data_IF_060740806980
#
_entry.id   IF_060740806980
#
_cell.length_a   1.000
_cell.length_b   1.000
_cell.length_c   1.000
_cell.angle_alpha   90.00
_cell.angle_beta   90.00
_cell.angle_gamma   90.00
#
_symmetry.space_group_name_H-M   'P 1'
#
loop_
_entity.id
_entity.type
_entity.pdbx_description
1 polymer ?
#
# COMPACT_ATOMS: atom_id res chain seq x y z
N UNK A 1 -23.23 -14.29 -11.76
CA UNK A 1 -24.00 -13.51 -11.26
C UNK A 1 -24.88 -14.75 -9.90
N UNK A 2 -25.11 -16.27 -10.54
CA UNK A 2 -25.36 -16.81 -9.49
C UNK A 2 -24.48 -17.00 -8.07
N UNK A 3 -23.39 -16.96 -8.63
CA UNK A 3 -21.66 -17.05 -7.52
C UNK A 3 -22.28 -16.20 -6.30
N UNK A 4 -22.25 -14.96 -6.54
CA UNK A 4 -22.44 -14.06 -6.09
C UNK A 4 -23.35 -13.94 -4.85
N UNK A 5 -24.76 -15.04 -5.25
CA UNK A 5 -26.06 -14.46 -4.25
C UNK A 5 -25.17 -15.64 -3.08
N UNK A 6 -25.03 -17.12 -3.46
CA UNK A 6 -24.68 -17.87 -3.07
C UNK A 6 -23.38 -17.56 -1.64
N UNK A 7 -22.42 -16.59 -2.29
CA UNK A 7 -21.40 -16.57 -1.56
C UNK A 7 -21.87 -15.37 -0.58
N UNK A 8 -22.78 -14.43 -0.85
CA UNK A 8 -23.24 -13.93 0.31
C UNK A 8 -24.37 -14.58 1.66
N UNK A 9 -24.81 -15.30 1.28
CA UNK A 9 -25.04 -16.06 2.00
C UNK A 9 -24.24 -16.94 2.95
N UNK A 10 -23.44 -17.50 2.41
CA UNK A 10 -21.94 -17.90 3.21
C UNK A 10 -21.36 -17.22 3.73
N UNK A 11 -21.36 -15.60 3.59
CA UNK A 11 -20.22 -14.62 4.24
C UNK A 11 -21.48 -13.79 5.75
N UNK A 12 -22.71 -14.05 5.20
CA UNK A 12 -23.60 -13.71 5.93
C UNK A 12 -23.79 -14.92 7.40
N UNK A 13 -23.57 -16.21 6.74
CA UNK A 13 -23.63 -16.87 7.77
C UNK A 13 -22.56 -17.40 8.54
N UNK A 14 -21.45 -17.17 8.11
CA UNK A 14 -20.28 -16.98 8.57
C UNK A 14 -19.89 -15.78 9.71
N UNK A 15 -20.44 -14.71 9.39
CA UNK A 15 -20.69 -13.61 10.34
C UNK A 15 -21.29 -13.60 11.65
N UNK A 16 -22.07 -14.35 11.32
CA UNK A 16 -23.10 -14.70 12.65
C UNK A 16 -22.44 -15.57 13.53
N UNK A 17 -21.64 -16.69 13.41
CA UNK A 17 -20.80 -17.55 13.80
C UNK A 17 -20.15 -17.36 14.36
N UNK A 18 -18.91 -16.56 13.81
CA UNK A 18 -17.77 -15.99 14.47
C UNK A 18 -17.17 -14.83 13.61
N UNK A 19 -17.43 -13.68 13.68
CA UNK A 19 -17.05 -12.25 13.49
C UNK A 19 -15.73 -11.93 12.96
N UNK A 20 -15.16 -12.54 14.18
CA UNK A 20 -13.26 -12.42 14.25
C UNK A 20 -12.70 -12.96 12.73
N UNK A 21 -12.96 -14.35 12.86
CA UNK A 21 -12.55 -15.28 12.19
C UNK A 21 -13.15 -15.17 10.61
N UNK A 22 -14.32 -14.78 10.27
CA UNK A 22 -15.09 -14.19 8.93
C UNK A 22 -14.43 -12.99 8.69
N UNK A 23 -14.06 -12.14 9.34
CA UNK A 23 -13.56 -10.72 8.79
C UNK A 23 -12.10 -11.35 8.56
N UNK A 24 -11.26 -11.79 9.16
CA UNK A 24 -10.27 -12.50 9.02
C UNK A 24 -9.68 -13.54 7.33
N UNK A 25 -10.70 -14.28 7.26
CA UNK A 25 -11.21 -15.05 5.75
C UNK A 25 -11.17 -14.11 4.85
N UNK A 26 -11.98 -12.98 5.03
CA UNK A 26 -12.39 -12.35 3.89
C UNK A 26 -11.60 -11.35 3.84
N UNK A 27 -10.73 -11.12 4.82
CA UNK A 27 -9.50 -10.11 4.56
C UNK A 27 -8.40 -11.00 3.82
N UNK A 28 -8.34 -12.25 4.04
CA UNK A 28 -6.83 -13.11 3.20
C UNK A 28 -7.50 -13.50 1.86
N UNK A 29 -8.83 -13.32 1.57
CA UNK A 29 -9.80 -13.36 0.62
C UNK A 29 -9.88 -12.58 -0.97
N UNK A 30 -10.04 -11.37 -0.17
CA UNK A 30 -10.50 -10.60 -0.56
C UNK A 30 -9.61 -8.80 -0.82
N UNK A 31 -8.64 -9.07 0.35
CA UNK A 31 -7.93 -7.81 0.46
C UNK A 31 -6.41 -8.11 0.67
N UNK A 32 -5.95 -8.87 0.81
CA UNK A 32 -4.69 -9.36 1.09
C UNK A 32 -3.75 -9.65 -0.06
N UNK A 33 -4.79 -10.04 -1.19
CA UNK A 33 -4.33 -10.31 -2.79
C UNK A 33 -4.19 -9.18 -2.90
N UNK A 34 -4.95 -8.00 -3.22
CA UNK A 34 -5.09 -7.04 -3.59
C UNK A 34 -3.79 -5.79 -2.84
N UNK A 35 -3.49 -6.26 -1.79
CA UNK A 35 -2.67 -5.80 -0.98
C UNK A 35 -1.11 -5.61 -1.52
N UNK A 36 -0.61 -7.25 -1.92
CA UNK A 36 -0.04 -7.85 -2.56
C UNK A 36 0.22 -7.14 -3.62
N UNK A 37 -0.88 -6.95 -4.88
CA UNK A 37 -0.24 -6.27 -6.16
C UNK A 37 -0.27 -5.10 -6.06
N UNK A 38 -0.48 -4.31 -5.13
CA UNK A 38 -0.11 -2.75 -5.05
C UNK A 38 1.46 -2.95 -4.38
N UNK A 39 1.94 -3.47 -3.78
CA UNK A 39 2.82 -3.48 -2.93
C UNK A 39 4.13 -4.24 -4.58
N UNK A 40 3.59 -4.50 -5.48
CA UNK A 40 4.29 -5.50 -6.42
C UNK A 40 4.27 -4.28 -7.67
N UNK A 41 3.11 -3.77 -7.52
CA UNK A 41 3.71 -2.86 -8.57
C UNK A 41 4.33 -1.51 -8.02
N UNK A 42 3.89 -0.83 -6.77
CA UNK A 42 5.02 0.01 -5.86
C UNK A 42 6.93 -0.49 -5.78
N UNK A 43 6.98 -1.65 -6.07
CA UNK A 43 8.22 -2.23 -6.56
C UNK A 43 8.73 -2.13 -7.98
N UNK A 44 7.99 -3.08 -8.79
CA UNK A 44 8.44 -2.88 -10.23
C UNK A 44 8.42 -1.17 -10.95
N UNK A 45 7.73 -0.19 -9.83
CA UNK A 45 8.09 1.28 -10.15
C UNK A 45 9.76 1.72 -9.83
N UNK A 46 10.63 0.83 -9.31
CA UNK A 46 12.15 1.35 -8.53
C UNK A 46 12.65 0.10 -9.95
N UNK A 47 12.53 -0.92 -10.14
CA UNK A 47 12.73 -1.58 -10.76
C UNK A 47 13.49 -1.38 -12.12
N UNK A 48 14.98 -1.99 -12.33
CA UNK A 48 16.30 -1.15 -13.34
C UNK A 48 16.58 0.41 -12.81
N UNK A 49 16.46 1.09 -11.58
CA UNK A 49 16.84 1.78 -11.32
C UNK A 49 18.11 1.58 -9.94
N UNK A 50 19.19 1.52 -10.37
CA UNK A 50 20.27 1.35 -9.45
C UNK A 50 20.80 2.41 -8.25
N UNK A 51 20.38 3.56 -8.57
CA UNK A 51 20.87 4.33 -7.37
C UNK A 51 19.68 4.59 -6.37
N UNK A 52 18.55 3.82 -6.29
CA UNK A 52 17.10 3.16 -5.18
C UNK A 52 17.46 2.06 -4.73
N UNK A 53 17.35 2.04 -3.35
CA UNK A 53 16.32 0.47 -2.80
C UNK A 53 15.37 0.90 -2.36
N UNK A 54 14.78 -0.13 -1.85
CA UNK A 54 13.22 -0.39 -1.22
C UNK A 54 13.42 -1.05 -0.05
N UNK A 55 13.71 -0.66 1.40
CA UNK A 55 13.39 -1.77 2.27
C UNK A 55 12.28 -1.05 3.23
N UNK A 56 12.04 -3.09 3.28
CA UNK A 56 10.37 -3.40 4.07
C UNK A 56 10.87 -2.88 5.39
N UNK A 57 10.54 -1.73 6.11
CA UNK A 57 10.28 -1.50 7.52
C UNK A 57 8.74 -0.81 7.91
N UNK A 58 8.18 -1.59 9.31
CA UNK A 58 7.27 -1.31 10.05
C UNK A 58 6.11 -1.66 9.59
N UNK A 59 5.89 -2.50 8.28
CA UNK A 59 5.24 -3.88 7.84
C UNK A 59 4.12 -4.50 8.91
N UNK A 60 2.90 -4.10 8.52
CA UNK A 60 1.58 -5.39 8.97
C UNK A 60 0.93 -5.74 8.23
N UNK A 61 0.18 -6.57 8.63
CA UNK A 61 -0.73 -7.27 7.58
C UNK A 61 -1.45 -6.52 6.81
N UNK A 62 -1.78 -5.31 7.55
CA UNK A 62 -3.17 -4.67 6.70
C UNK A 62 -2.71 -3.72 6.06
N UNK A 63 -0.90 -2.98 6.14
CA UNK A 63 -0.33 -2.31 5.96
C UNK A 63 1.19 -2.51 5.30
N UNK A 64 1.40 -2.30 4.13
CA UNK A 64 3.01 -2.27 3.90
C UNK A 64 3.92 -0.78 4.26
N UNK A 65 5.22 -0.89 4.78
CA UNK A 65 5.97 0.29 4.55
C UNK A 65 7.23 -0.07 4.19
N UNK A 66 7.74 0.71 3.40
CA UNK A 66 9.10 0.65 2.60
C UNK A 66 9.85 2.19 2.33
N UNK A 67 11.14 2.15 2.95
CA UNK A 67 11.72 3.20 3.32
C UNK A 67 12.56 3.11 2.22
N UNK A 68 12.77 4.17 1.76
CA UNK A 68 13.09 4.45 -0.12
C UNK A 68 14.50 4.66 0.24
N UNK A 69 15.62 4.03 -0.09
CA UNK A 69 16.88 4.97 -0.04
C UNK A 69 17.55 4.88 -0.92
N UNK A 70 18.26 6.51 -0.97
CA UNK A 70 18.96 6.52 -2.56
C UNK A 70 20.28 7.04 -2.22
N UNK A 71 21.41 6.25 -2.96
CA UNK A 71 22.95 5.95 -2.66
C UNK A 71 22.97 5.51 -1.61
N UNK A 72 22.06 4.25 -0.80
CA UNK A 72 22.15 4.01 0.75
C UNK A 72 22.08 4.96 1.83
N UNK A 73 21.66 6.28 0.82
CA UNK A 73 21.09 7.11 2.44
C UNK A 73 19.41 6.61 2.56
N UNK A 74 18.76 6.99 3.99
CA UNK A 74 17.66 6.86 3.84
C UNK A 74 16.44 7.94 3.63
N UNK A 75 15.85 8.00 3.12
CA UNK A 75 15.43 9.71 2.43
C UNK A 75 13.86 9.63 3.17
N UNK A 76 12.81 9.09 2.79
CA UNK A 76 11.39 8.67 3.48
C UNK A 76 10.72 7.29 3.33
N UNK A 77 9.93 7.39 4.34
CA UNK A 77 9.03 6.15 4.16
C UNK A 77 7.99 6.49 3.07
N UNK A 78 7.79 5.32 1.88
CA UNK A 78 6.24 5.09 1.31
C UNK A 78 5.74 3.95 2.01
N UNK A 79 4.33 4.51 2.64
CA UNK A 79 3.46 3.47 2.93
C UNK A 79 2.29 3.16 1.80
N UNK A 80 1.97 1.82 1.82
CA UNK A 80 0.87 1.23 0.82
C UNK A 80 -0.23 0.29 1.98
N UNK A 81 -1.71 0.79 1.63
CA UNK A 81 -2.49 0.07 1.90
C UNK A 81 -3.95 0.04 1.60
N UNK A 82 -4.50 -1.08 1.63
CA UNK A 82 -6.04 -0.68 1.53
C UNK A 82 -7.09 -0.50 2.32
N UNK A 83 -7.69 0.43 2.19
CA UNK A 83 -8.94 0.75 3.16
C UNK A 83 -10.14 1.38 2.21
N UNK A 84 -10.75 0.68 2.80
CA UNK A 84 -12.16 0.53 2.35
C UNK A 84 -12.71 0.74 0.57
N UNK A 85 -12.02 -0.28 0.23
CA UNK A 85 -11.89 -0.88 -1.07
C UNK A 85 -10.73 0.51 -1.87
N UNK A 86 -10.29 1.44 -1.46
CA UNK A 86 -9.32 2.21 -1.96
C UNK A 86 -7.80 2.04 -1.56
N UNK A 87 -7.12 2.12 -2.65
CA UNK A 87 -5.58 1.58 -2.72
C UNK A 87 -5.32 3.25 -2.26
N UNK A 88 -4.21 3.24 -1.01
CA UNK A 88 -3.80 4.60 -0.27
C UNK A 88 -2.42 4.64 -0.44
N UNK A 89 -1.80 5.38 -1.08
CA UNK A 89 -0.16 5.87 -1.33
C UNK A 89 0.01 6.52 -0.18
N UNK A 90 0.80 6.66 0.96
CA UNK A 90 1.56 7.92 2.12
C UNK A 90 3.11 7.80 2.08
N UNK A 91 3.31 9.00 2.56
CA UNK A 91 4.94 9.39 2.71
C UNK A 91 4.92 9.58 4.40
N UNK A 92 6.06 9.19 4.96
CA UNK A 92 6.01 9.61 6.03
C UNK A 92 7.84 10.18 6.27
N UNK A 93 8.32 10.81 7.33
CA UNK A 93 9.28 10.80 7.30
C UNK A 93 10.01 9.47 8.38
N UNK A 94 11.59 9.36 8.29
CA UNK A 94 12.72 8.09 8.37
C UNK A 94 12.69 8.55 9.91
N UNK A 95 13.27 7.74 10.95
CA UNK A 95 13.84 7.98 11.90
C UNK A 95 15.80 8.03 11.32
N UNK A 96 16.04 8.68 11.85
CA UNK A 96 18.17 8.89 11.28
C UNK A 96 17.75 9.56 9.97
N UNK A 97 16.74 10.32 9.28
CA UNK A 97 17.14 11.05 8.07
C UNK A 97 16.99 11.74 8.38
N UNK A 98 18.04 12.84 7.39
CA UNK A 98 18.05 13.93 7.43
C UNK A 98 16.60 14.71 6.28
N UNK A 99 16.07 13.91 6.14
CA UNK A 99 14.94 14.65 4.94
C UNK A 99 13.69 15.20 5.66
N UNK A 100 13.41 16.01 5.12
CA UNK A 100 11.32 16.71 5.69
C UNK A 100 10.69 16.44 4.23
N UNK A 101 9.68 16.22 4.98
CA UNK A 101 8.32 16.51 3.75
C UNK A 101 7.59 17.64 4.02
N UNK A 102 6.73 17.99 2.81
CA UNK A 102 6.12 19.01 2.30
C UNK A 102 4.63 19.25 3.16
N UNK A 103 4.57 17.99 2.86
CA UNK A 103 2.88 17.02 3.11
C UNK A 103 3.18 15.83 2.94
N UNK A 104 2.31 15.38 4.01
CA UNK A 104 2.06 13.41 4.31
C UNK A 104 0.63 13.03 4.14
N UNK A 105 -0.03 14.17 3.09
CA UNK A 105 -1.50 13.69 2.70
C UNK A 105 -0.82 12.31 1.35
N UNK A 106 -1.90 11.28 1.29
CA UNK A 106 -1.89 9.90 0.59
C UNK A 106 -2.17 10.85 -0.44
N UNK A 107 -2.22 9.94 -1.60
CA UNK A 107 -2.67 9.43 -2.58
C UNK A 107 -3.65 8.32 -2.42
N UNK A 108 -4.95 8.62 -3.47
CA UNK A 108 -6.08 7.72 -3.20
C UNK A 108 -6.40 7.33 -4.14
N UNK A 109 -7.28 6.33 -4.86
CA UNK A 109 -7.68 5.67 -5.72
C UNK A 109 -8.85 4.62 -5.44
N UNK A 110 -9.94 4.17 -6.07
CA UNK A 110 -10.61 3.43 -6.21
C UNK A 110 -9.46 1.95 -6.57
N UNK A 111 -9.79 1.01 -6.02
CA UNK A 111 -8.27 -0.25 -6.16
C UNK A 111 -8.63 -0.69 -7.63
N UNK A 112 -9.82 -0.65 -7.89
CA UNK A 112 -10.20 -0.79 -9.49
C UNK A 112 -9.79 -0.08 -10.59
N UNK A 113 -9.38 1.11 -10.58
CA UNK A 113 -8.66 2.38 -11.08
C UNK A 113 -6.93 2.23 -10.96
N UNK A 114 -6.48 1.15 -10.29
CA UNK A 114 -4.90 1.14 -10.04
C UNK A 114 -4.39 0.59 -11.18
N UNK A 115 -3.60 1.07 -11.66
CA UNK A 115 -2.84 0.67 -13.24
C UNK A 115 -1.05 0.99 -12.50
N UNK A 116 -0.70 0.72 -13.56
CA UNK A 116 1.55 0.91 -13.51
C UNK A 116 1.32 2.55 -13.59
N UNK A 117 1.10 3.56 -13.93
CA UNK A 117 0.83 4.61 -14.74
C UNK A 117 0.40 5.74 -13.37
N UNK A 118 -0.66 5.08 -12.43
CA UNK A 118 -1.47 5.79 -11.07
C UNK A 118 -0.31 5.68 -9.97
N UNK A 119 0.54 4.95 -10.09
CA UNK A 119 1.71 3.96 -9.26
C UNK A 119 2.33 5.11 -9.46
N UNK A 120 3.17 4.82 -10.41
CA UNK A 120 3.74 5.91 -10.96
C UNK A 120 3.82 7.35 -10.83
N UNK A 121 2.43 8.05 -11.00
CA UNK A 121 2.03 8.85 -10.58
C UNK A 121 1.69 9.42 -9.47
N UNK A 122 1.54 8.45 -8.68
CA UNK A 122 1.40 8.48 -7.18
C UNK A 122 2.47 8.79 -6.39
N UNK A 123 3.89 7.70 -6.58
CA UNK A 123 5.45 8.21 -5.87
C UNK A 123 5.50 9.38 -6.76
N UNK A 124 5.55 9.34 -7.93
CA UNK A 124 6.14 10.77 -8.59
C UNK A 124 5.36 11.86 -7.28
N UNK A 125 4.29 12.21 -7.09
CA UNK A 125 3.44 13.21 -6.50
C UNK A 125 4.47 13.15 -4.78
N UNK A 126 4.55 11.74 -4.34
CA UNK A 126 5.12 11.71 -2.84
C UNK A 126 6.16 12.21 -2.57
N UNK A 127 7.16 11.47 -3.45
CA UNK A 127 8.88 11.95 -3.64
C UNK A 127 8.70 13.28 -4.13
N UNK A 128 8.08 13.95 -4.94
CA UNK A 128 8.31 15.52 -4.88
C UNK A 128 8.36 16.50 -3.91
N UNK A 129 7.77 15.74 -2.62
CA UNK A 129 7.56 16.36 -1.55
C UNK A 129 8.66 16.67 -0.26
N UNK A 130 9.41 15.63 -0.63
CA UNK A 130 11.08 15.75 0.09
C UNK A 130 11.49 16.81 -0.09
N UNK A 131 11.79 17.37 1.07
CA UNK A 131 13.05 18.31 0.87
C UNK A 131 13.96 18.31 1.63
N UNK A 132 15.23 18.59 0.72
CA UNK A 132 16.75 18.38 1.29
C UNK A 132 17.14 18.67 2.60
N UNK A 133 17.86 18.28 4.05
CA UNK A 133 18.53 19.22 4.93
C UNK A 133 18.44 20.71 4.79
#
# INVERSE_FOLDING_TARGET
>A
MAQDEFQQVCDQFSSVVDDEQFERFRWDRDEAPKLARLVELVKESFEGRRDFELAEEGATSDFKQYVIKVHSKRTVAVSVKLQDGKAVLGCDTVDRSAYTLASKEPVTTDYDNVDEQWIADALKTLISRVRAP
#
